data_IF_861008141431
#
_entry.id   IF_861008141431
#
_cell.length_a   1.000
_cell.length_b   1.000
_cell.length_c   1.000
_cell.angle_alpha   90.00
_cell.angle_beta   90.00
_cell.angle_gamma   90.00
#
_symmetry.space_group_name_H-M   'P 1'
#
loop_
_entity.id
_entity.type
_entity.pdbx_description
1 polymer ?
#
# COMPACT_ATOMS: atom_id res chain seq x y z
N UNK A 1 -32.17 15.30 -20.67
CA UNK A 1 -30.41 14.77 -19.81
C UNK A 1 -30.43 13.59 -18.83
N UNK A 2 -29.78 12.49 -19.41
CA UNK A 2 -29.40 11.70 -18.55
C UNK A 2 -28.78 12.00 -17.31
N UNK A 3 -28.79 12.29 -15.79
CA UNK A 3 -28.03 12.45 -14.67
C UNK A 3 -26.96 11.71 -14.57
N UNK A 4 -26.10 12.55 -14.61
CA UNK A 4 -25.02 12.16 -13.92
C UNK A 4 -24.90 10.66 -13.06
N UNK A 5 -24.13 9.52 -13.06
CA UNK A 5 -24.17 8.68 -11.91
C UNK A 5 -23.51 9.45 -10.70
N UNK A 6 -24.00 9.58 -9.16
CA UNK A 6 -23.12 10.04 -8.35
C UNK A 6 -21.97 8.95 -8.30
N UNK A 7 -20.81 9.92 -8.41
CA UNK A 7 -19.28 8.96 -7.73
C UNK A 7 -18.94 9.16 -6.57
N UNK A 8 -18.65 8.19 -5.82
CA UNK A 8 -18.07 8.51 -4.40
C UNK A 8 -16.92 7.38 -4.61
N UNK A 9 -15.35 7.80 -3.85
CA UNK A 9 -13.98 7.18 -3.71
C UNK A 9 -14.19 6.90 -2.36
N UNK A 10 -14.23 5.53 -1.36
CA UNK A 10 -13.76 5.20 -0.41
C UNK A 10 -12.12 4.86 -0.09
N UNK A 11 -11.40 5.54 0.36
CA UNK A 11 -9.68 5.56 0.66
C UNK A 11 -9.87 5.07 1.97
N UNK A 12 -9.27 3.40 1.86
CA UNK A 12 -8.60 2.75 3.18
C UNK A 12 -7.14 2.62 3.53
N UNK A 13 -6.79 2.39 4.42
CA UNK A 13 -5.58 1.90 5.13
C UNK A 13 -5.47 0.48 4.90
N UNK A 14 -4.45 -0.14 4.86
CA UNK A 14 -4.59 -1.64 5.25
C UNK A 14 -3.86 -2.05 5.87
N UNK A 15 -3.10 -2.20 6.64
CA UNK A 15 -2.24 -2.84 8.03
C UNK A 15 -3.14 -2.21 9.00
N UNK A 16 -3.61 -3.12 10.19
CA UNK A 16 -4.30 -2.76 10.89
C UNK A 16 -5.81 -1.96 10.74
N UNK A 17 -6.23 -2.56 9.37
CA UNK A 17 -7.59 -1.88 8.82
C UNK A 17 -8.15 -3.20 7.90
N UNK A 18 -7.58 -3.62 7.00
CA UNK A 18 -7.60 -4.52 6.37
C UNK A 18 -7.57 -6.21 6.73
N UNK A 19 -6.12 -5.83 7.19
CA UNK A 19 -5.47 -6.90 7.44
C UNK A 19 -4.75 -6.62 9.11
N UNK A 20 -4.96 -7.79 10.00
CA UNK A 20 -4.23 -7.85 11.33
C UNK A 20 -3.09 -7.68 11.16
N UNK A 21 -2.23 -6.28 12.04
CA UNK A 21 -0.99 -5.85 12.13
C UNK A 21 -0.40 -5.79 11.12
N UNK A 22 0.73 -5.62 11.09
CA UNK A 22 2.02 -5.50 9.75
C UNK A 22 1.66 -6.63 8.94
N UNK A 23 1.74 -6.59 7.60
CA UNK A 23 1.62 -7.29 6.61
C UNK A 23 2.82 -8.01 6.05
N UNK A 24 4.39 -7.33 6.57
CA UNK A 24 5.23 -7.89 6.94
C UNK A 24 5.79 -9.08 7.75
N UNK A 25 4.53 -9.12 8.73
CA UNK A 25 5.05 -9.81 9.98
C UNK A 25 4.47 -11.14 9.32
N UNK A 26 2.98 -11.23 8.34
CA UNK A 26 3.27 -12.18 8.46
C UNK A 26 3.44 -13.21 6.96
N UNK A 27 4.82 -12.84 6.55
CA UNK A 27 4.97 -12.95 5.63
C UNK A 27 6.56 -13.06 4.86
N UNK A 28 7.28 -11.81 5.49
CA UNK A 28 8.60 -11.87 4.70
C UNK A 28 9.41 -11.80 6.46
N UNK A 29 9.45 -11.04 7.53
CA UNK A 29 10.12 -11.65 8.61
C UNK A 29 10.07 -12.75 9.17
N UNK A 30 9.13 -13.69 9.05
CA UNK A 30 9.24 -15.03 9.18
C UNK A 30 10.37 -15.75 8.53
N UNK A 31 10.29 -15.54 7.29
CA UNK A 31 11.65 -16.19 6.48
C UNK A 31 13.08 -15.49 6.87
N UNK A 32 13.19 -14.43 7.69
CA UNK A 32 14.47 -14.05 8.21
C UNK A 32 15.39 -15.12 9.68
N UNK A 33 13.90 -15.82 10.07
CA UNK A 33 14.62 -15.81 11.50
C UNK A 33 14.49 -15.19 12.44
N UNK A 34 14.45 -14.05 12.62
CA UNK A 34 14.28 -12.85 13.40
C UNK A 34 12.99 -12.74 14.05
N UNK A 35 12.73 -12.77 15.04
CA UNK A 35 12.41 -11.80 15.92
C UNK A 35 11.47 -10.47 15.88
N UNK A 36 10.23 -10.45 15.59
CA UNK A 36 9.83 -9.19 14.99
C UNK A 36 10.13 -7.84 16.15
N UNK A 37 9.97 -8.21 17.39
CA UNK A 37 10.75 -7.06 18.19
C UNK A 37 11.36 -6.71 17.64
N UNK A 38 12.67 -7.96 17.36
CA UNK A 38 13.63 -7.47 17.20
C UNK A 38 14.58 -6.45 16.03
N UNK A 39 13.14 -7.15 14.95
CA UNK A 39 13.36 -6.62 13.72
C UNK A 39 13.27 -5.12 13.90
N UNK A 40 11.77 -4.41 14.19
CA UNK A 40 11.17 -3.42 14.82
C UNK A 40 12.10 -2.47 15.40
N UNK A 41 12.69 -2.78 16.35
CA UNK A 41 13.36 -1.72 17.38
C UNK A 41 14.71 -2.07 16.72
N UNK A 42 15.64 -2.69 15.48
CA UNK A 42 16.79 -2.72 14.54
C UNK A 42 16.24 -1.58 13.85
N UNK A 43 15.18 -1.52 12.94
CA UNK A 43 14.45 -0.49 12.41
C UNK A 43 14.04 1.09 13.09
N UNK A 44 13.81 0.89 14.26
CA UNK A 44 13.51 2.15 14.78
C UNK A 44 15.19 2.86 15.55
N UNK A 45 15.96 1.90 15.81
CA UNK A 45 17.47 2.12 15.86
C UNK A 45 18.04 3.07 14.92
N UNK A 46 17.67 2.55 13.52
CA UNK A 46 18.65 2.90 12.41
C UNK A 46 17.72 4.22 12.17
N UNK A 47 16.36 4.26 12.08
CA UNK A 47 15.71 5.75 12.23
C UNK A 47 16.26 6.23 12.71
N UNK A 48 16.35 5.85 14.17
CA UNK A 48 16.66 7.51 15.27
C UNK A 48 18.13 7.90 14.67
N UNK A 49 19.71 7.09 14.78
CA UNK A 49 20.57 6.83 14.02
C UNK A 49 20.96 7.61 13.12
N UNK A 50 19.67 7.73 12.06
CA UNK A 50 20.32 8.17 10.71
C UNK A 50 19.55 9.60 10.33
N UNK A 51 18.50 9.68 11.27
CA UNK A 51 17.28 10.58 10.69
C UNK A 51 16.93 10.80 9.72
N UNK A 52 16.41 9.09 9.82
CA UNK A 52 15.73 8.65 8.58
C UNK A 52 13.75 8.28 9.00
N UNK A 53 12.91 8.89 7.66
CA UNK A 53 11.57 8.18 7.75
C UNK A 53 11.55 6.61 8.49
N UNK A 54 11.14 6.27 9.51
CA UNK A 54 10.70 5.01 9.85
C UNK A 54 10.44 4.19 8.36
N UNK A 55 9.90 4.24 7.61
CA UNK A 55 9.27 3.34 6.97
C UNK A 55 10.26 3.63 5.62
N UNK A 56 11.18 4.33 5.45
CA UNK A 56 12.76 4.05 4.91
C UNK A 56 13.49 3.30 5.57
N UNK A 57 13.31 3.12 6.96
CA UNK A 57 14.38 2.88 7.13
C UNK A 57 14.38 1.17 7.66
N UNK A 58 12.72 0.48 7.67
CA UNK A 58 12.69 -0.79 7.44
C UNK A 58 12.87 -1.23 5.70
N UNK A 59 12.40 -0.19 5.35
CA UNK A 59 12.77 -1.05 3.92
C UNK A 59 13.67 -1.01 3.20
N UNK A 60 14.77 -0.32 3.86
CA UNK A 60 16.37 -0.39 3.90
C UNK A 60 16.89 -1.53 4.55
N UNK A 61 16.14 -1.62 5.86
CA UNK A 61 16.66 -2.94 6.46
C UNK A 61 15.82 -4.20 6.03
N UNK A 62 14.77 -4.69 5.22
CA UNK A 62 14.19 -5.58 5.16
C UNK A 62 15.36 -5.97 3.76
N UNK A 63 15.96 -5.08 3.07
CA UNK A 63 16.71 -5.49 1.70
C UNK A 63 18.04 -5.68 2.14
N UNK A 64 18.72 -5.32 3.27
CA UNK A 64 19.85 -5.53 3.75
C UNK A 64 19.67 -7.29 4.59
N UNK A 65 18.52 -7.63 5.44
CA UNK A 65 18.46 -8.94 5.83
C UNK A 65 18.04 -10.05 4.69
N UNK A 66 17.40 -9.53 3.98
CA UNK A 66 16.79 -10.11 2.44
C UNK A 66 18.45 -10.91 2.11
N UNK A 67 19.48 -10.10 1.44
CA UNK A 67 20.65 -10.20 0.89
C UNK A 67 21.56 -11.18 1.85
N UNK A 68 21.58 -11.05 3.28
CA UNK A 68 22.29 -11.23 4.54
C UNK A 68 21.42 -12.64 4.51
N UNK A 69 20.43 -13.59 4.04
CA UNK A 69 19.75 -14.62 4.31
C UNK A 69 19.23 -15.40 2.89
N UNK A 70 19.79 -14.95 1.92
CA UNK A 70 19.51 -15.30 0.80
C UNK A 70 18.13 -15.22 0.14
N UNK A 71 17.23 -14.40 1.29
CA UNK A 71 15.75 -14.52 0.30
C UNK A 71 15.25 -13.51 -0.70
N UNK A 72 14.57 -14.07 -1.63
CA UNK A 72 14.47 -13.64 -2.35
C UNK A 72 13.35 -11.77 -2.46
N UNK A 73 14.20 -10.95 -2.83
CA UNK A 73 13.61 -9.73 -3.02
C UNK A 73 13.20 -9.20 -4.61
N UNK A 74 12.61 -10.01 -5.30
CA UNK A 74 11.96 -9.72 -6.59
C UNK A 74 11.01 -9.18 -6.49
N UNK A 75 10.31 -8.10 -7.33
CA UNK A 75 8.90 -7.82 -7.41
C UNK A 75 8.00 -9.11 -7.45
N UNK A 76 8.20 -10.07 -8.13
CA UNK A 76 7.35 -11.42 -8.01
C UNK A 76 7.48 -11.87 -6.17
N UNK A 77 8.74 -11.80 -5.75
CA UNK A 77 8.55 -12.72 -4.43
C UNK A 77 7.44 -11.41 -3.83
N UNK A 78 7.13 -10.49 -3.53
CA UNK A 78 7.35 -9.76 -2.57
C UNK A 78 5.53 -9.63 -3.40
N UNK A 79 5.05 -9.76 -4.72
CA UNK A 79 3.65 -10.54 -4.62
C UNK A 79 3.48 -11.24 -4.51
N UNK A 80 4.61 -12.54 -4.29
CA UNK A 80 3.74 -13.99 -3.54
C UNK A 80 3.22 -13.69 -2.50
N UNK A 81 4.30 -12.80 -1.54
CA UNK A 81 3.73 -12.67 -0.34
C UNK A 81 2.41 -12.24 0.15
N UNK A 82 1.58 -11.34 -0.54
CA UNK A 82 0.18 -10.82 -0.23
C UNK A 82 -1.04 -12.48 -0.79
N UNK A 83 -0.25 -13.80 -1.56
CA UNK A 83 -1.23 -13.75 -1.35
C UNK A 83 -1.58 -14.85 -0.49
N UNK A 84 -1.05 -14.89 0.37
CA UNK A 84 -1.01 -15.65 1.87
C UNK A 84 -1.65 -15.03 3.09
N UNK A 85 -2.11 -13.47 2.87
CA UNK A 85 -2.16 -12.73 3.47
C UNK A 85 -3.76 -13.14 4.32
N UNK A 86 -4.20 -12.66 5.37
CA UNK A 86 -5.62 -13.35 5.98
C UNK A 86 -5.87 -11.93 6.35
N UNK A 87 -7.32 -11.90 6.34
CA UNK A 87 -8.08 -10.47 6.24
C UNK A 87 -8.92 -10.60 8.08
N UNK A 88 -9.36 -9.25 8.87
CA UNK A 88 -10.26 -9.04 9.42
C UNK A 88 -11.74 -9.58 9.11
N UNK A 89 -12.32 -10.34 9.45
CA UNK A 89 -13.38 -11.03 9.60
C UNK A 89 -14.54 -10.24 8.67
N UNK A 90 -14.90 -10.54 7.58
CA UNK A 90 -15.70 -10.19 6.90
C UNK A 90 -15.27 -8.82 5.54
N UNK A 91 -14.05 -9.01 5.76
CA UNK A 91 -13.20 -8.19 4.21
C UNK A 91 -13.38 -8.75 2.77
N UNK A 92 -13.10 -10.51 3.31
CA UNK A 92 -13.34 -11.13 2.04
C UNK A 92 -14.41 -10.93 1.22
N UNK A 93 -15.64 -10.56 1.58
CA UNK A 93 -16.79 -10.63 1.15
C UNK A 93 -17.42 -9.24 1.22
N UNK A 94 -16.51 -8.40 2.27
CA UNK A 94 -16.94 -6.56 1.72
C UNK A 94 -17.39 -5.66 0.92
N UNK A 95 -16.30 -5.94 -0.32
CA UNK A 95 -16.16 -4.95 -1.61
C UNK A 95 -17.29 -5.90 -2.54
N UNK A 96 -17.84 -7.13 -2.15
CA UNK A 96 -18.83 -6.83 -3.15
C UNK A 96 -20.46 -6.60 -2.82
N UNK A 97 -20.25 -6.58 -1.49
CA UNK A 97 -21.58 -6.40 -0.68
C UNK A 97 -21.85 -4.54 -1.16
N UNK A 98 -20.83 -3.69 -0.93
CA UNK A 98 -20.56 -2.45 -0.83
C UNK A 98 -21.13 -2.03 -2.52
N UNK A 99 -19.89 -2.50 -2.88
CA UNK A 99 -20.70 -2.25 -4.85
C UNK A 99 -22.01 -2.53 -5.07
N UNK A 100 -22.68 -3.75 -4.43
CA UNK A 100 -24.11 -4.32 -4.78
C UNK A 100 -25.06 -2.68 -4.29
N UNK A 101 -24.49 -2.47 -3.45
CA UNK A 101 -25.55 -1.37 -2.23
C UNK A 101 -25.09 -0.45 -2.99
N UNK A 102 -23.84 0.10 -3.30
CA UNK A 102 -24.20 1.45 -4.18
C UNK A 102 -24.68 1.63 -5.57
N UNK A 103 -24.41 0.39 -6.30
CA UNK A 103 -24.97 0.68 -7.83
C UNK A 103 -26.93 -0.01 -7.30
N UNK A 104 -27.29 -0.24 -6.51
CA UNK A 104 -28.82 -0.21 -6.29
C UNK A 104 -29.19 1.11 -5.83
N UNK A 105 -27.96 1.99 -5.80
CA UNK A 105 -28.31 3.27 -5.41
C UNK A 105 -28.32 4.31 -6.50
N UNK A 106 -27.46 4.00 -7.80
CA UNK A 106 -26.84 4.67 -8.59
C UNK A 106 -25.38 5.09 -8.09
N UNK A 107 -24.88 4.76 -7.69
CA UNK A 107 -23.57 5.48 -7.34
C UNK A 107 -22.41 4.30 -7.89
N UNK A 108 -21.39 5.20 -8.71
CA UNK A 108 -20.50 4.71 -9.06
C UNK A 108 -19.28 4.30 -8.02
N UNK A 109 -18.93 3.21 -7.45
CA UNK A 109 -18.32 3.79 -6.16
C UNK A 109 -16.69 3.35 -6.75
N UNK A 110 -15.59 3.98 -6.50
CA UNK A 110 -14.33 4.07 -6.89
C UNK A 110 -13.43 3.09 -5.11
N UNK A 111 -12.71 2.17 -4.93
CA UNK A 111 -11.85 1.86 -4.19
C UNK A 111 -10.71 2.38 -4.32
N UNK A 112 -9.76 2.54 -3.10
CA UNK A 112 -8.07 3.00 -3.02
C UNK A 112 -7.98 2.48 -1.95
N UNK A 113 -6.74 2.21 -1.94
CA UNK A 113 -5.52 2.01 -0.91
C UNK A 113 -4.58 3.80 -0.91
N UNK A 114 -4.78 3.52 0.62
CA UNK A 114 -3.56 4.32 0.99
C UNK A 114 -2.43 3.90 1.90
N UNK A 115 -1.45 3.04 2.17
CA UNK A 115 -1.25 2.54 3.22
C UNK A 115 0.87 2.70 3.00
N UNK A 116 0.74 2.50 4.22
CA UNK A 116 2.47 2.31 4.85
C UNK A 116 3.42 0.96 4.39
N UNK A 117 2.57 0.17 4.20
CA UNK A 117 2.89 -1.15 3.63
C UNK A 117 3.32 -1.03 2.05
N UNK A 118 3.59 -2.39 1.81
CA UNK A 118 4.52 -2.74 0.34
C UNK A 118 3.51 -3.10 -0.95
N UNK A 119 3.52 -2.21 -1.71
CA UNK A 119 2.15 -1.84 -2.48
C UNK A 119 2.62 -3.27 -3.41
N UNK A 120 3.47 -4.10 -3.63
CA UNK A 120 3.62 -5.19 -4.85
C UNK A 120 3.41 -6.54 -3.69
N UNK A 121 3.09 -6.25 -2.60
CA UNK A 121 2.78 -7.23 -1.37
C UNK A 121 0.89 -6.83 -1.57
N UNK A 122 0.82 -5.71 -1.22
CA UNK A 122 -0.86 -5.51 -1.74
C UNK A 122 -1.70 -6.13 -2.54
N UNK A 123 -0.80 -5.67 -4.19
CA UNK A 123 -1.21 -6.26 -5.31
C UNK A 123 -1.29 -7.20 -5.50
N UNK A 124 -0.32 -8.32 -4.43
CA UNK A 124 -0.56 -10.00 -4.38
C UNK A 124 -1.87 -10.73 -4.09
N UNK A 125 -2.15 -9.83 -3.16
CA UNK A 125 -4.08 -10.08 -2.66
C UNK A 125 -4.95 -10.42 -3.43
N UNK A 126 -5.91 -11.42 -2.68
CA UNK A 126 -6.89 -11.77 -3.51
C UNK A 126 -8.14 -10.17 -3.83
N UNK A 127 -7.99 -9.46 -2.78
CA UNK A 127 -8.56 -8.21 -2.93
C UNK A 127 -8.06 -6.98 -3.94
N UNK A 128 -6.92 -7.16 -3.96
CA UNK A 128 -5.98 -6.11 -4.75
C UNK A 128 -7.16 -6.00 -6.05
N UNK A 129 -8.01 -7.17 -7.08
CA UNK A 129 -8.93 -6.75 -7.96
C UNK A 129 -9.91 -5.93 -7.80
N UNK A 130 -10.15 -5.10 -6.30
CA UNK A 130 -11.39 -4.06 -5.88
C UNK A 130 -10.46 -3.05 -6.25
N UNK A 131 -9.47 -2.40 -6.14
CA UNK A 131 -8.97 -1.23 -5.77
C UNK A 131 -8.80 -0.69 -7.38
N UNK A 132 -9.20 0.88 -7.40
CA UNK A 132 -8.79 0.80 -8.60
C UNK A 132 -7.26 2.19 -8.44
N UNK A 133 -7.35 2.52 -7.23
CA UNK A 133 -5.55 2.58 -6.80
C UNK A 133 -4.84 1.82 -5.61
N UNK A 134 -3.85 1.40 -5.90
CA UNK A 134 -2.86 1.18 -4.73
C UNK A 134 -2.39 2.08 -4.12
N UNK A 135 -2.13 3.12 -3.21
CA UNK A 135 -1.14 4.12 -3.26
C UNK A 135 -0.56 3.52 -2.01
N UNK A 136 0.96 2.61 -2.00
CA UNK A 136 1.28 2.65 -1.07
C UNK A 136 2.99 2.59 -1.32
N UNK A 137 3.82 2.18 0.06
CA UNK A 137 5.43 2.09 -0.22
C UNK A 137 5.74 0.89 -0.91
N UNK A 138 7.03 1.29 -2.10
CA UNK A 138 7.34 1.18 -2.64
C UNK A 138 8.92 0.85 -3.06
N UNK A 139 9.64 0.02 -3.60
CA UNK A 139 10.88 -0.20 -4.47
C UNK A 139 11.04 0.16 -5.88
N UNK A 140 12.16 0.80 -5.64
CA UNK A 140 12.64 0.70 -7.67
C UNK A 140 13.42 -0.45 -7.80
N UNK A 141 13.19 -1.48 -8.80
CA UNK A 141 13.42 -2.54 -9.66
C UNK A 141 14.93 -2.10 -10.23
N UNK A 142 15.67 -3.26 -10.14
CA UNK A 142 16.38 -3.69 -11.67
C UNK A 142 16.06 -4.20 -12.27
N UNK A 143 16.70 -4.79 -13.63
CA UNK A 143 16.71 -5.15 -15.03
C UNK A 143 16.09 -6.86 -14.81
N UNK A 144 16.72 -7.35 -13.51
CA UNK A 144 16.03 -8.68 -13.26
C UNK A 144 14.86 -8.34 -11.96
N UNK A 145 14.50 -7.47 -12.05
CA UNK A 145 13.16 -7.43 -11.32
C UNK A 145 13.79 -7.51 -9.68
N UNK A 146 15.01 -7.49 -9.18
CA UNK A 146 15.33 -7.54 -7.78
C UNK A 146 15.39 -5.55 -7.21
N UNK A 147 14.76 -5.60 -5.94
CA UNK A 147 14.47 -4.71 -5.46
C UNK A 147 15.92 -3.92 -5.16
N UNK A 148 16.31 -2.55 -5.26
CA UNK A 148 17.34 -2.10 -5.00
C UNK A 148 17.46 -0.84 -4.42
N UNK A 149 16.06 -0.05 -4.21
CA UNK A 149 16.05 1.09 -3.25
C UNK A 149 14.86 1.68 -2.76
N UNK A 150 14.62 1.94 -1.78
CA UNK A 150 12.60 2.63 -1.22
C UNK A 150 12.60 3.84 -2.28
N UNK A 151 11.60 3.28 -3.40
CA UNK A 151 11.52 4.59 -4.30
C UNK A 151 10.28 5.12 -3.67
N UNK A 152 9.68 4.84 -2.71
CA UNK A 152 8.13 5.68 -2.21
C UNK A 152 7.91 5.52 -1.34
N UNK A 153 7.93 6.29 -0.07
CA UNK A 153 7.76 6.14 1.35
C UNK A 153 6.39 6.63 1.46
N UNK A 154 5.31 5.57 1.98
CA UNK A 154 3.54 6.09 2.49
C UNK A 154 4.23 6.45 3.92
N UNK A 155 4.01 7.40 4.78
CA UNK A 155 3.97 7.37 6.34
C UNK A 155 2.65 7.86 6.69
N UNK A 156 2.02 8.21 7.71
CA UNK A 156 0.85 8.71 8.44
C UNK A 156 0.67 9.96 8.35
N UNK A 157 1.82 11.25 7.79
CA UNK A 157 1.50 12.27 7.98
C UNK A 157 1.20 12.55 6.09
N UNK A 158 2.17 11.76 5.45
CA UNK A 158 1.71 11.78 3.96
C UNK A 158 0.52 11.19 3.32
N UNK A 159 -0.26 10.38 3.74
CA UNK A 159 -1.66 9.48 3.30
C UNK A 159 -2.28 10.99 3.06
N UNK A 160 -2.64 11.85 3.43
CA UNK A 160 -3.48 13.31 3.42
C UNK A 160 -3.16 13.49 1.77
N UNK A 161 -1.93 13.56 1.49
CA UNK A 161 -1.42 13.83 -0.13
C UNK A 161 -2.40 12.84 -0.98
N UNK A 162 -2.58 11.75 -0.95
CA UNK A 162 -3.01 10.74 -1.91
C UNK A 162 -4.50 10.47 -1.88
N UNK A 163 -5.31 11.50 -0.73
CA UNK A 163 -6.81 11.93 -0.81
C UNK A 163 -7.14 12.98 -1.72
N UNK A 164 -5.76 14.19 -1.74
CA UNK A 164 -5.74 15.16 -2.90
C UNK A 164 -5.44 14.59 -4.58
N UNK A 165 -4.73 13.31 -4.56
CA UNK A 165 -4.48 12.75 -5.34
C UNK A 165 -6.21 12.23 -6.31
N UNK A 166 -6.70 11.15 -5.24
CA UNK A 166 -7.66 10.68 -5.89
C UNK A 166 -8.59 11.74 -6.34
N UNK A 167 -8.69 12.63 -5.43
CA UNK A 167 -9.62 13.99 -5.58
C UNK A 167 -9.50 14.56 -7.05
N UNK A 168 -8.60 14.62 -7.77
CA UNK A 168 -7.66 15.22 -8.48
C UNK A 168 -7.59 14.43 -10.30
N UNK A 169 -8.26 12.79 -10.15
CA UNK A 169 -8.19 11.84 -10.74
C UNK A 169 -6.56 11.41 -11.04
N UNK A 170 -5.70 11.72 -10.20
CA UNK A 170 -4.35 11.15 -9.98
C UNK A 170 -3.99 10.03 -10.08
N UNK A 171 -3.88 8.99 -10.81
CA UNK A 171 -3.36 7.59 -10.89
C UNK A 171 -2.48 7.30 -10.19
N UNK A 172 -1.48 8.29 -9.99
CA UNK A 172 0.45 8.11 -9.79
C UNK A 172 0.78 8.74 -8.35
N UNK A 173 2.07 8.36 -8.26
CA UNK A 173 2.76 8.71 -7.19
C UNK A 173 3.43 9.68 -7.72
N UNK A 174 4.19 10.01 -8.70
CA UNK A 174 4.85 10.91 -9.16
C UNK A 174 4.69 12.23 -9.66
N UNK A 175 3.76 12.28 -10.58
CA UNK A 175 2.92 13.48 -10.75
C UNK A 175 2.51 14.38 -9.55
N UNK A 176 3.35 15.68 -9.39
CA UNK A 176 2.88 16.49 -8.74
C UNK A 176 2.94 17.84 -9.36
N UNK A 177 2.42 17.81 -10.53
CA UNK A 177 2.23 18.84 -11.60
C UNK A 177 0.46 19.70 -11.33
N UNK A 178 -0.39 18.89 -10.72
CA UNK A 178 -1.86 19.26 -10.47
C UNK A 178 -1.99 19.05 -9.23
N UNK A 179 -1.22 18.61 -8.28
CA UNK A 179 -1.94 17.95 -7.00
C UNK A 179 -2.28 19.07 -6.20
N UNK A 180 -1.34 20.61 -6.41
CA UNK A 180 -1.21 22.09 -5.58
C UNK A 180 -2.10 22.82 -6.35
N UNK A 181 -2.80 22.47 -8.14
CA UNK A 181 -3.25 23.65 -8.70
C UNK A 181 -4.76 23.73 -7.75
N UNK A 182 -5.44 25.10 -8.35
CA UNK A 182 -6.79 24.76 -8.07
C UNK A 182 -7.36 23.78 -9.16
N UNK A 183 -8.14 22.96 -8.55
CA UNK A 183 -9.16 22.56 -10.03
C UNK A 183 -10.53 22.36 -9.54
N UNK A 184 -11.79 23.26 -10.72
CA UNK A 184 -12.55 23.04 -10.71
C UNK A 184 -13.43 21.60 -10.52
N UNK A 185 -13.90 21.94 -9.43
CA UNK A 185 -14.48 20.19 -9.47
C UNK A 185 -16.09 20.56 -10.34
N UNK A 186 -15.80 19.66 -11.46
CA UNK A 186 -17.27 19.21 -12.46
C UNK A 186 -18.10 19.12 -11.46
N UNK A 187 -19.76 20.23 -11.69
CA UNK A 187 -20.57 19.98 -11.11
C UNK A 187 -21.61 18.76 -11.66
#
# INVERSE_FOLDING_TARGET
MKKRPLKIAIAYDFDGTIVPGNMQEHSFIPQLGIDKAAFWKEADERAKKNDMDQILAYMQLMLQKAREKEIPITKKAFYNHGKGITYFQGVSSYFDRINSFAKGHGVVLDHHIISSGLRDIIRGTSISKYFKNIFASGYKYDVNEVAEWPALAINYTNKTQYLFRINKGIDNSYDNSVINKYVEMDQ
#
